data_IF_015971920324
#
_entry.id   IF_015971920324
#
_cell.length_a   1.000
_cell.length_b   1.000
_cell.length_c   1.000
_cell.angle_alpha   90.00
_cell.angle_beta   90.00
_cell.angle_gamma   90.00
#
_symmetry.space_group_name_H-M   'P 1'
#
loop_
_entity.id
_entity.type
_entity.pdbx_description
1 polymer ?
#
# COMPACT_ATOMS: atom_id res chain seq x y z
N UNK A 1 -9.07 -15.77 9.50
CA UNK A 1 -8.94 -14.42 9.39
C UNK A 1 -9.26 -14.48 7.46
N UNK A 2 -9.76 -13.59 7.12
CA UNK A 2 -9.93 -13.20 5.39
C UNK A 2 -9.13 -13.43 4.72
N UNK A 3 -8.24 -14.52 4.15
CA UNK A 3 -6.90 -14.86 3.30
C UNK A 3 -7.51 -14.02 1.87
N UNK A 4 -9.15 -14.18 1.21
CA UNK A 4 -9.10 -12.93 0.26
C UNK A 4 -9.37 -12.01 0.07
N UNK A 5 -9.37 -11.45 1.46
CA UNK A 5 -9.33 -9.85 1.81
C UNK A 5 -7.48 -9.33 1.96
N UNK A 6 -6.81 -10.55 2.24
CA UNK A 6 -5.45 -10.29 1.74
C UNK A 6 -4.58 -10.51 0.56
N UNK A 7 -5.11 -10.98 -0.35
CA UNK A 7 -5.18 -11.62 -1.70
C UNK A 7 -5.41 -10.36 -2.18
N UNK A 8 -6.45 -9.91 -2.26
CA UNK A 8 -6.66 -8.19 -3.13
C UNK A 8 -6.12 -7.10 -2.72
N UNK A 9 -6.06 -7.21 -1.24
CA UNK A 9 -4.99 -6.16 -0.72
C UNK A 9 -3.63 -6.04 -1.69
N UNK A 10 -3.19 -7.30 -1.55
CA UNK A 10 -1.70 -7.63 -2.36
C UNK A 10 -1.76 -7.41 -3.82
N UNK A 11 -2.72 -7.51 -4.46
CA UNK A 11 -3.31 -7.21 -5.92
C UNK A 11 -3.00 -5.98 -5.84
N UNK A 12 -3.72 -5.01 -5.66
CA UNK A 12 -4.23 -3.54 -5.32
C UNK A 12 -2.89 -2.55 -5.02
N UNK A 13 -2.09 -3.19 -4.30
CA UNK A 13 -1.02 -2.43 -3.80
C UNK A 13 0.08 -2.89 -4.62
N UNK A 14 0.61 -4.18 -5.55
CA UNK A 14 1.60 -4.45 -6.48
C UNK A 14 0.98 -2.97 -7.82
N UNK A 15 -0.76 -3.54 -8.16
CA UNK A 15 -1.09 -2.64 -9.21
C UNK A 15 -0.74 -1.23 -9.23
N UNK A 16 -0.71 -0.74 -7.90
CA UNK A 16 -0.60 0.61 -7.65
C UNK A 16 0.74 1.23 -7.28
N UNK A 17 1.44 0.05 -6.81
CA UNK A 17 3.17 0.45 -6.39
C UNK A 17 3.61 1.81 -7.40
N UNK A 18 4.11 1.25 -8.41
CA UNK A 18 4.87 1.87 -9.32
C UNK A 18 4.36 3.80 -9.31
N UNK A 19 3.07 3.82 -9.06
CA UNK A 19 2.21 4.85 -9.16
C UNK A 19 2.50 5.57 -7.73
N UNK A 20 2.31 5.28 -7.19
CA UNK A 20 2.64 5.15 -5.35
C UNK A 20 4.00 5.55 -4.92
N UNK A 21 4.93 4.67 -5.87
CA UNK A 21 6.62 5.31 -4.98
C UNK A 21 6.98 6.71 -6.29
N UNK A 22 6.39 6.69 -7.33
CA UNK A 22 6.78 7.69 -8.17
C UNK A 22 6.85 9.12 -7.34
N UNK A 23 4.89 8.98 -6.86
CA UNK A 23 4.13 10.27 -6.25
C UNK A 23 4.90 10.68 -5.23
N UNK A 24 6.06 10.10 -4.77
CA UNK A 24 7.10 10.38 -3.41
C UNK A 24 8.43 10.42 -4.04
N UNK A 25 8.98 10.47 -5.43
CA UNK A 25 9.51 10.81 -6.39
C UNK A 25 10.75 9.29 -5.89
N UNK A 26 10.55 8.25 -5.49
CA UNK A 26 11.26 6.98 -4.90
C UNK A 26 12.02 6.57 -6.02
N UNK A 27 13.13 5.87 -5.95
CA UNK A 27 13.49 4.26 -6.67
C UNK A 27 12.99 3.48 -6.55
N UNK A 28 12.82 1.92 -7.09
CA UNK A 28 12.97 0.80 -6.58
C UNK A 28 13.72 0.56 -5.37
N UNK A 29 14.91 0.67 -5.54
CA UNK A 29 15.87 0.87 -4.33
C UNK A 29 15.90 1.45 -3.02
N UNK A 30 15.08 2.99 -3.35
CA UNK A 30 14.72 4.20 -2.16
C UNK A 30 13.54 3.13 -1.44
N UNK A 31 12.81 2.39 -2.18
CA UNK A 31 12.02 2.01 -1.88
C UNK A 31 11.94 0.67 -0.80
N UNK A 32 12.97 0.17 -1.22
CA UNK A 32 13.00 -1.30 -0.97
C UNK A 32 14.17 -1.31 0.58
N UNK A 33 14.11 -0.23 0.74
CA UNK A 33 15.32 -0.05 1.69
C UNK A 33 14.50 0.28 2.99
N UNK A 34 13.32 1.56 2.61
CA UNK A 34 11.98 1.55 3.24
C UNK A 34 11.55 0.44 4.09
N UNK A 35 10.97 -0.51 2.86
CA UNK A 35 10.29 -1.37 3.58
C UNK A 35 10.91 -2.90 4.24
N UNK A 36 12.47 -2.62 3.74
CA UNK A 36 13.45 -3.84 4.35
C UNK A 36 13.53 -4.68 3.21
N UNK A 37 13.38 -4.94 1.95
CA UNK A 37 13.87 -5.72 1.53
C UNK A 37 14.88 -5.20 0.27
N UNK A 38 15.19 -6.71 -0.92
CA UNK A 38 15.86 -6.34 -1.56
C UNK A 38 15.03 -5.26 -2.75
N UNK A 39 16.00 -4.78 -4.14
CA UNK A 39 15.37 -4.29 -4.81
C UNK A 39 14.82 -5.14 -6.18
N UNK A 40 15.41 -6.08 -6.25
CA UNK A 40 14.10 -6.96 -6.82
C UNK A 40 12.86 -7.85 -6.54
N UNK A 41 13.03 -7.78 -5.11
CA UNK A 41 12.06 -7.97 -4.58
C UNK A 41 10.65 -6.91 -4.53
N UNK A 42 11.10 -5.22 -4.56
CA UNK A 42 10.31 -4.34 -5.29
C UNK A 42 9.95 -4.58 -6.41
N UNK A 43 10.95 -5.15 -7.68
CA UNK A 43 10.59 -5.11 -8.84
C UNK A 43 9.81 -6.66 -9.58
N UNK A 44 10.48 -7.97 -8.81
CA UNK A 44 9.16 -8.33 -8.22
C UNK A 44 7.73 -8.21 -7.93
N UNK A 45 7.44 -7.37 -7.52
CA UNK A 45 5.86 -6.56 -6.63
C UNK A 45 5.46 -6.01 -7.84
N UNK A 46 6.28 -5.22 -8.27
CA UNK A 46 5.69 -4.66 -9.55
C UNK A 46 5.25 -5.48 -10.65
N UNK A 47 6.28 -6.26 -11.04
CA UNK A 47 5.59 -7.11 -11.75
C UNK A 47 4.60 -8.08 -11.31
N UNK A 48 3.82 -8.42 -10.21
CA UNK A 48 3.09 -9.00 -9.71
C UNK A 48 3.65 -10.59 -9.62
N UNK A 49 4.84 -10.57 -9.50
CA UNK A 49 5.79 -11.82 -9.41
C UNK A 49 5.24 -12.08 -7.75
N UNK A 50 3.75 -13.02 -7.55
CA UNK A 50 3.71 -13.00 -6.01
C UNK A 50 3.92 -13.71 -4.96
N UNK A 51 4.96 -13.12 -3.85
CA UNK A 51 5.39 -13.69 -2.70
C UNK A 51 5.56 -12.75 -1.43
N UNK A 52 4.14 -12.01 -1.54
CA UNK A 52 4.55 -11.02 0.04
C UNK A 52 4.00 -11.85 1.20
N UNK A 53 5.19 -11.52 2.29
CA UNK A 53 4.71 -11.41 3.60
C UNK A 53 3.01 -10.42 4.10
N UNK A 54 2.52 -10.96 5.02
CA UNK A 54 1.95 -10.31 6.31
C UNK A 54 2.34 -9.01 6.48
N UNK A 55 3.81 -8.88 6.76
CA UNK A 55 4.81 -7.91 7.25
C UNK A 55 4.87 -7.06 6.43
N UNK A 56 5.01 -7.43 4.96
CA UNK A 56 5.70 -6.39 4.21
C UNK A 56 4.24 -5.74 3.80
N UNK A 57 2.96 -6.74 3.77
CA UNK A 57 1.85 -6.02 3.02
C UNK A 57 1.20 -4.99 3.78
N UNK A 58 1.30 -5.39 5.39
CA UNK A 58 1.33 -4.28 6.80
C UNK A 58 2.07 -2.67 6.51
N UNK A 59 3.11 -2.80 6.15
CA UNK A 59 4.25 -1.84 6.08
C UNK A 59 3.88 -1.13 5.10
N UNK A 60 4.02 -1.51 4.02
CA UNK A 60 3.55 -1.11 2.26
C UNK A 60 2.06 0.21 2.96
N UNK A 61 1.04 -1.24 3.33
CA UNK A 61 0.01 -0.52 3.54
C UNK A 61 -0.07 1.16 4.77
N UNK A 62 0.83 0.84 5.78
CA UNK A 62 0.94 1.73 6.35
C UNK A 62 1.99 2.87 5.79
N UNK A 63 3.06 3.21 5.18
CA UNK A 63 3.67 3.85 4.73
C UNK A 63 3.26 4.63 3.70
N UNK A 64 2.56 3.97 2.97
CA UNK A 64 1.63 4.85 2.18
C UNK A 64 0.31 5.76 2.15
N UNK A 65 -0.04 4.86 3.15
CA UNK A 65 -1.53 5.59 4.41
C UNK A 65 -1.26 7.10 5.04
N UNK A 66 -0.04 7.16 5.34
CA UNK A 66 0.42 7.88 6.20
C UNK A 66 0.88 9.42 5.44
N UNK A 67 0.47 9.35 3.67
CA UNK A 67 1.19 10.52 3.22
C UNK A 67 0.31 10.73 2.06
N UNK A 68 -0.10 11.91 2.25
CA UNK A 68 -1.13 12.71 1.52
C UNK A 68 -1.38 11.67 0.04
N UNK A 69 -0.03 12.38 -0.35
CA UNK A 69 -0.33 12.02 -2.20
C UNK A 69 -0.69 10.91 -2.79
N UNK A 70 -0.02 9.53 -2.03
CA UNK A 70 -0.01 8.25 -2.24
C UNK A 70 -1.20 7.43 -1.14
N UNK A 71 -1.67 8.35 0.36
CA UNK A 71 -3.01 7.94 0.30
C UNK A 71 -4.67 8.55 -0.61
N UNK A 72 -4.03 9.42 -1.09
CA UNK A 72 -5.23 9.80 -2.32
C UNK A 72 -5.55 8.77 -3.01
N UNK A 73 -4.29 8.30 -3.90
CA UNK A 73 -4.09 7.43 -4.93
C UNK A 73 -4.64 5.72 -4.27
N UNK A 74 -4.42 5.62 -3.18
CA UNK A 74 -5.26 4.40 -2.13
C UNK A 74 -6.07 4.34 -2.02
N UNK A 75 -6.74 5.68 -1.69
CA UNK A 75 -8.71 6.20 -1.53
C UNK A 75 -8.82 5.96 -3.12
N UNK A 76 -8.55 6.59 -3.93
CA UNK A 76 -8.97 6.24 -5.43
C UNK A 76 -9.09 4.87 -5.83
N UNK A 77 -8.25 4.27 -5.63
CA UNK A 77 -8.27 2.59 -5.66
C UNK A 77 -8.76 1.91 -5.18
N UNK A 78 -9.78 2.36 -3.77
CA UNK A 78 -10.47 1.33 -3.16
C UNK A 78 -10.19 0.59 -2.33
N UNK A 79 -8.81 0.66 -2.25
CA UNK A 79 -7.78 -0.03 -0.80
C UNK A 79 -8.48 -0.04 0.39
N UNK A 80 -9.06 1.28 0.99
CA UNK A 80 -9.84 1.28 1.91
C UNK A 80 -10.97 0.77 2.26
N UNK A 81 -11.64 0.41 1.60
CA UNK A 81 -12.74 -0.53 1.56
C UNK A 81 -12.62 -1.88 2.12
N UNK A 82 -11.08 -2.45 1.69
CA UNK A 82 -10.76 -4.13 2.01
C UNK A 82 -10.47 -4.13 3.25
N UNK A 83 -11.27 -5.67 3.59
CA UNK A 83 -11.38 -5.97 4.77
C UNK A 83 -10.05 -6.49 5.58
N UNK A 84 -9.60 -6.57 5.13
CA UNK A 84 -8.32 -6.62 6.03
C UNK A 84 -7.61 -4.92 6.21
N UNK A 85 -7.43 -4.45 5.20
CA UNK A 85 -6.74 -2.91 5.55
C UNK A 85 -7.86 -2.66 6.45
N UNK A 86 -9.36 -2.80 6.56
CA UNK A 86 -9.98 -2.02 8.15
C UNK A 86 -9.36 -2.78 9.08
N UNK A 87 -9.28 -3.86 9.02
CA UNK A 87 -8.98 -4.63 10.57
C UNK A 87 -7.30 -4.38 11.02
N UNK A 88 -6.53 -3.53 10.34
CA UNK A 88 -5.08 -3.49 10.51
C UNK A 88 -5.19 -2.03 10.67
N UNK A 89 -6.70 -1.14 10.74
CA UNK A 89 -6.73 0.11 11.24
C UNK A 89 -6.53 1.31 10.14
N UNK A 90 -6.64 1.16 9.00
CA UNK A 90 -6.66 2.13 8.24
C UNK A 90 -8.25 1.74 7.22
N UNK A 91 -9.36 2.26 7.66
CA UNK A 91 -10.55 2.28 6.88
C UNK A 91 -10.99 4.18 6.42
N UNK A 92 -11.59 3.82 5.53
CA UNK A 92 -11.82 5.53 4.54
C UNK A 92 -12.04 6.22 5.83
N UNK A 93 -12.70 6.58 6.60
CA UNK A 93 -12.70 7.59 7.68
C UNK A 93 -11.76 8.08 8.48
N UNK A 94 -10.99 7.27 8.86
CA UNK A 94 -9.65 6.70 9.39
C UNK A 94 -8.23 8.11 8.52
N UNK A 95 -8.52 7.34 7.44
CA UNK A 95 -7.83 7.85 6.53
C UNK A 95 -7.82 9.24 6.40
N UNK A 96 -9.07 9.95 5.40
CA UNK A 96 -9.92 11.11 5.48
C UNK A 96 -9.25 12.14 6.74
N UNK A 97 -9.60 11.62 7.76
CA UNK A 97 -9.15 12.43 9.62
C UNK A 97 -8.01 12.30 9.58
N UNK A 98 -6.54 11.52 9.26
CA UNK A 98 -5.30 11.71 8.96
C UNK A 98 -5.10 12.78 8.47
N UNK A 99 -5.65 13.02 6.64
CA UNK A 99 -5.05 14.22 6.35
C UNK A 99 -6.33 15.33 5.83
N UNK A 100 -6.76 15.08 7.04
CA UNK A 100 -7.75 16.90 7.25
C UNK A 100 -8.49 16.51 6.20
N UNK A 101 -8.75 15.62 5.10
CA UNK A 101 -9.38 16.03 3.62
C UNK A 101 -11.25 16.35 3.98
N UNK A 102 -11.36 17.18 3.85
CA UNK A 102 -12.92 17.81 4.11
C UNK A 102 -14.01 16.99 3.75
N UNK A 103 -14.45 16.16 4.43
CA UNK A 103 -15.89 15.17 4.06
C UNK A 103 -16.73 16.17 3.68
#
# INVERSE_FOLDING_TARGET
MDNDGIMECIDLMCDTLPQLRNALNLTQEDFSKIIGVSRQSVINMEHKEKKLTRSIIISMVSFFSLREKTAEILLQSGLYNNTFVKNIGFSESVVIKIHEWSK
#
